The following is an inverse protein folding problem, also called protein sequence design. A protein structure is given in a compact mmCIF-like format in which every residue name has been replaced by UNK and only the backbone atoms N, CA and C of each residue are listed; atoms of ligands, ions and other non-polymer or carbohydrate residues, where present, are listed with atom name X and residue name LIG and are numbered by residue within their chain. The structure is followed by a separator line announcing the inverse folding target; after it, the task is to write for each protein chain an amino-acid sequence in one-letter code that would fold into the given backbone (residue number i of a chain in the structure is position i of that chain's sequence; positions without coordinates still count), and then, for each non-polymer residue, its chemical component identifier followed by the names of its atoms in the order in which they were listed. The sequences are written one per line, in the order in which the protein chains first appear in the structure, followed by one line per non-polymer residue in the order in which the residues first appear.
data_IF_868692132749
#
_entry.id   IF_868692132749
#
_cell.length_a   1.000
_cell.length_b   1.000
_cell.length_c   1.000
_cell.angle_alpha   90.00
_cell.angle_beta   90.00
_cell.angle_gamma   90.00
#
_symmetry.space_group_name_H-M   'P 1'
#
loop_
_entity.id
_entity.type
_entity.pdbx_description
1 polymer ?
#
# COMPACT_ATOMS: atom_id res chain seq x y z
N UNK A 1 -14.73 -14.06 -1.27
CA UNK A 1 -13.88 -13.35 -0.53
C UNK A 1 -13.96 -12.04 -1.55
N UNK A 2 -14.80 -11.06 -0.98
CA UNK A 2 -14.97 -9.79 -1.60
C UNK A 2 -13.17 -9.22 -1.83
N UNK A 3 -12.73 -9.28 -3.44
CA UNK A 3 -11.78 -8.82 -3.87
C UNK A 3 -10.84 -10.31 -3.81
N UNK A 4 -11.20 -11.39 -4.04
CA UNK A 4 -10.71 -12.41 -4.29
C UNK A 4 -8.88 -12.55 -4.66
N UNK A 5 -7.92 -13.00 -3.90
CA UNK A 5 -6.57 -13.09 -3.80
C UNK A 5 -5.84 -11.61 -4.41
N UNK A 6 -6.68 -10.35 -4.54
CA UNK A 6 -6.28 -8.65 -4.97
C UNK A 6 -5.20 -8.83 -3.43
N UNK A 7 -6.22 -8.47 -2.06
CA UNK A 7 -5.75 -8.15 -0.74
C UNK A 7 -3.91 -8.57 -0.75
N UNK A 8 -4.15 -10.14 -0.90
CA UNK A 8 -2.59 -10.65 -0.71
C UNK A 8 -1.65 -10.10 -1.55
N UNK A 9 -1.94 -10.53 -3.13
CA UNK A 9 -1.31 -9.76 -4.25
C UNK A 9 -0.56 -8.78 -3.82
N UNK A 10 -1.64 -7.51 -3.53
CA UNK A 10 -0.77 -6.28 -3.27
C UNK A 10 0.04 -6.29 -2.06
N UNK A 11 -0.18 -6.92 -1.28
CA UNK A 11 0.32 -7.30 0.13
C UNK A 11 1.91 -7.76 -0.56
N UNK A 12 1.91 -8.56 -0.92
CA UNK A 12 3.35 -8.91 -1.38
C UNK A 12 3.80 -8.15 -2.15
N UNK A 13 3.54 -7.73 -3.03
CA UNK A 13 4.11 -6.78 -3.98
C UNK A 13 4.66 -5.33 -3.30
N UNK A 14 3.83 -5.02 -2.70
CA UNK A 14 4.33 -3.36 -1.77
C UNK A 14 4.60 -2.93 -0.19
N UNK A 15 4.67 -4.50 0.40
CA UNK A 15 4.67 -4.47 2.05
C UNK A 15 6.27 -3.99 2.48
N UNK A 16 7.48 -4.74 1.64
CA UNK A 16 8.68 -4.76 1.29
C UNK A 16 9.16 -3.07 1.09
N UNK A 17 8.34 -2.54 0.19
CA UNK A 17 8.75 -1.02 -0.37
C UNK A 17 7.91 -0.01 0.82
N UNK A 18 6.78 -0.59 1.17
CA UNK A 18 6.29 0.10 2.64
C UNK A 18 6.93 0.17 3.36
N UNK A 19 8.24 -1.06 3.82
CA UNK A 19 8.56 -1.32 5.04
C UNK A 19 9.79 -0.28 4.79
N UNK A 20 10.35 -0.50 3.76
CA UNK A 20 11.58 0.40 3.09
C UNK A 20 11.53 2.10 3.57
N UNK A 21 10.63 2.49 2.75
CA UNK A 21 9.96 4.05 2.93
C UNK A 21 9.62 4.74 4.36
N UNK A 22 9.57 3.56 5.08
CA UNK A 22 9.07 4.21 6.80
C UNK A 22 10.80 4.36 7.41
N UNK A 23 11.71 3.95 6.92
CA UNK A 23 13.20 4.48 7.08
C UNK A 23 13.66 5.42 6.35
N UNK A 24 13.43 5.36 5.14
CA UNK A 24 13.98 6.17 3.95
C UNK A 24 13.35 7.60 4.28
N UNK A 25 12.14 7.71 3.81
CA UNK A 25 11.51 8.99 4.27
C UNK A 25 10.43 9.72 4.95
N UNK A 26 10.51 8.41 6.39
CA UNK A 26 9.73 9.11 7.24
C UNK A 26 10.82 8.52 8.88
N UNK A 27 12.22 8.20 8.30
CA UNK A 27 13.11 8.59 9.81
C UNK A 27 13.24 7.55 10.65
N UNK A 28 12.38 6.14 10.50
CA UNK A 28 12.05 5.54 10.89
C UNK A 28 13.31 4.63 11.45
N UNK A 29 14.00 3.83 12.50
CA UNK A 29 14.94 3.03 12.91
C UNK A 29 14.19 1.64 12.07
N UNK A 30 14.82 0.37 11.87
CA UNK A 30 14.82 -0.60 10.93
C UNK A 30 13.80 -1.91 12.32
N UNK A 31 13.85 -1.28 13.24
CA UNK A 31 12.67 -2.57 14.45
C UNK A 31 11.65 -1.88 14.38
N UNK A 32 11.28 -0.33 14.71
CA UNK A 32 10.18 0.18 14.26
C UNK A 32 9.45 0.05 12.92
N UNK A 33 10.47 0.18 11.55
CA UNK A 33 9.71 0.20 10.39
C UNK A 33 9.34 -1.58 10.26
N UNK A 34 9.90 -2.43 10.79
CA UNK A 34 9.61 -4.06 10.96
C UNK A 34 8.33 -4.33 12.14
N UNK A 35 8.25 -3.55 13.31
CA UNK A 35 7.31 -3.62 14.35
C UNK A 35 5.65 -3.33 13.59
N UNK A 36 5.86 -1.78 12.74
CA UNK A 36 4.65 -1.50 12.01
C UNK A 36 4.60 -2.64 10.78
N UNK A 37 5.75 -2.86 9.89
CA UNK A 37 5.25 -3.67 9.06
C UNK A 37 4.11 -4.58 9.40
N UNK A 38 4.88 -5.77 10.64
CA UNK A 38 3.91 -6.65 11.61
C UNK A 38 2.75 -6.32 11.42
N UNK A 39 2.64 -4.84 12.84
CA UNK A 39 0.88 -4.81 13.10
C UNK A 39 0.23 -4.34 12.22
N UNK A 40 0.48 -3.75 10.66
CA UNK A 40 -0.07 -3.56 9.44
C UNK A 40 -0.86 -4.13 8.71
N UNK A 41 -0.22 -5.51 8.78
CA UNK A 41 -0.71 -6.47 8.08
C UNK A 41 -1.86 -7.11 8.97
N UNK A 42 -2.15 -7.47 9.95
CA UNK A 42 -3.65 -7.70 10.45
C UNK A 42 -4.77 -6.41 10.24
N UNK A 43 -4.16 -5.27 10.41
CA UNK A 43 -4.95 -3.98 9.98
C UNK A 43 -5.12 -3.83 9.19
N UNK A 44 -4.61 -4.17 8.12
CA UNK A 44 -5.12 -4.24 6.67
C UNK A 44 -6.13 -5.42 6.51
N UNK A 45 -5.94 -6.31 6.89
CA UNK A 45 -7.27 -7.52 7.09
C UNK A 45 -8.51 -6.85 7.36
N UNK A 46 -8.55 -6.09 8.37
CA UNK A 46 -9.54 -5.71 9.04
C UNK A 46 -10.04 -4.74 8.53
N UNK A 47 -9.13 -3.91 7.71
CA UNK A 47 -10.12 -2.87 7.08
C UNK A 47 -10.55 -3.31 5.47
N UNK A 48 -9.47 -4.46 4.99
CA UNK A 48 -10.40 -4.98 3.92
C UNK A 48 -11.57 -5.67 3.78
N UNK A 49 -11.97 -6.26 5.44
CA UNK A 49 -12.96 -6.91 5.49
C UNK A 49 -13.97 -6.11 5.57
N UNK A 50 -14.13 -4.70 6.44
CA UNK A 50 -15.08 -3.99 6.01
C UNK A 50 -15.66 -3.29 5.08
N UNK A 51 -14.66 -3.05 3.66
CA UNK A 51 -14.81 -2.63 2.59
C UNK A 51 -15.94 -3.02 2.44
N UNK A 52 -17.33 -2.17 1.09
CA UNK A 52 -18.06 -2.52 0.67
C UNK A 52 -17.60 -3.65 -0.72
N UNK A 53 -17.85 -4.71 -1.28
CA UNK A 53 -18.06 -5.34 -2.30
C UNK A 53 -18.17 -3.92 -3.85
N UNK A 54 -17.08 -4.22 -4.37
CA UNK A 54 -16.95 -3.01 -5.76
C UNK A 54 -17.83 -4.33 -6.61
N UNK A 55 -18.06 -3.38 -7.94
CA UNK A 55 -18.69 -4.45 -9.35
C UNK A 55 -17.01 -5.13 -9.75
N UNK A 56 -17.39 -6.31 -9.92
CA UNK A 56 -16.50 -7.28 -10.74
C UNK A 56 -15.79 -6.63 -11.31
N UNK A 57 -14.22 -6.25 -11.66
CA UNK A 57 -13.62 -5.53 -12.93
C UNK A 57 -13.29 -3.65 -12.63
N UNK A 58 -13.87 -3.68 -11.44
CA UNK A 58 -14.37 -1.79 -11.34
C UNK A 58 -12.62 -1.86 -11.20
N UNK A 59 -12.34 -0.50 -12.42
CA UNK A 59 -11.35 -0.09 -12.18
C UNK A 59 -10.60 0.66 -10.60
N UNK A 60 -11.68 0.72 -9.84
CA UNK A 60 -11.62 1.46 -8.66
C UNK A 60 -10.94 0.05 -7.73
N UNK A 61 -11.03 -0.76 -7.80
CA UNK A 61 -10.74 -2.15 -6.93
C UNK A 61 -9.25 -1.85 -6.64
N UNK A 62 -8.05 -1.54 -7.65
CA UNK A 62 -6.73 -1.89 -6.85
C UNK A 62 -6.87 -0.36 -6.26
N UNK A 63 -7.52 1.15 -6.46
CA UNK A 63 -6.99 2.06 -5.60
C UNK A 63 -7.75 2.01 -4.38
N UNK A 64 -8.95 1.22 -4.10
CA UNK A 64 -9.19 0.95 -2.63
C UNK A 64 -8.57 -0.02 -1.71
N UNK A 65 -7.99 -0.84 -2.68
CA UNK A 65 -6.76 -1.87 -1.62
C UNK A 65 -5.76 -0.77 -1.53
N UNK A 66 -5.11 -0.09 -2.51
CA UNK A 66 -4.13 0.43 -2.15
C UNK A 66 -4.03 2.03 -0.87
N UNK A 67 -5.52 2.00 -0.66
CA UNK A 67 -5.49 3.52 0.23
C UNK A 67 -5.91 2.42 1.33
N UNK A 68 -6.80 1.27 1.29
CA UNK A 68 -6.58 0.25 2.73
C UNK A 68 -5.21 -0.15 2.97
N UNK A 69 -4.35 0.01 2.34
CA UNK A 69 -2.78 -0.79 2.92
C UNK A 69 -2.12 0.27 3.44
N UNK A 70 -2.23 1.54 2.74
CA UNK A 70 -1.43 3.07 3.19
C UNK A 70 -2.31 3.21 4.37
N UNK A 71 -3.95 3.23 4.67
CA UNK A 71 -4.22 3.39 5.91
C UNK A 71 -4.27 2.32 7.03
N UNK A 72 -3.75 1.46 6.87
CA UNK A 72 -3.29 0.04 7.77
C UNK A 72 -2.31 0.61 8.22
N UNK A 73 -0.85 0.97 7.40
CA UNK A 73 0.26 1.19 7.83
C UNK A 73 0.29 2.92 8.73
N UNK A 74 -0.71 3.70 8.29
CA UNK A 74 -0.55 5.13 8.76
C UNK A 74 -1.21 4.77 10.29
N UNK A 75 -2.61 4.00 10.66
CA UNK A 75 -2.53 3.62 11.86
C UNK A 75 -1.80 2.61 12.51
N UNK A 76 -0.98 2.28 11.94
CA UNK A 76 -0.13 1.58 12.73
C UNK A 76 1.40 2.73 13.09
N UNK A 77 1.51 3.76 12.85
CA UNK A 77 2.46 4.40 13.07
C UNK A 77 2.62 5.00 14.21
N UNK A 78 3.95 5.04 15.12
CA UNK A 78 3.86 5.52 16.70
C UNK A 78 3.30 7.10 16.31
N UNK A 79 3.49 7.88 15.47
CA UNK A 79 3.08 9.33 15.35
C UNK A 79 3.13 9.40 13.34
N UNK A 80 1.45 10.25 13.51
CA UNK A 80 1.24 10.19 12.08
C UNK A 80 1.61 11.53 11.15
N UNK A 81 2.65 10.72 9.89
CA UNK A 81 3.18 11.93 8.88
C UNK A 81 2.21 13.34 8.72
N UNK A 82 2.66 14.12 8.68
CA UNK A 82 1.91 15.24 7.87
C UNK A 82 1.73 15.29 6.26
N UNK A 83 0.94 15.46 5.37
CA UNK A 83 0.60 15.50 4.63
C UNK A 83 1.78 15.12 3.49
N UNK A 84 2.50 16.21 2.98
CA UNK A 84 3.29 16.37 3.08
C UNK A 84 4.39 15.16 2.56
N UNK A 85 5.15 14.91 3.65
CA UNK A 85 5.84 13.06 3.96
C UNK A 85 4.96 12.11 3.96
N UNK A 86 3.47 11.76 3.94
CA UNK A 86 3.08 11.11 3.57
C UNK A 86 2.92 10.87 1.86
N UNK A 87 2.68 12.39 1.29
CA UNK A 87 2.62 12.41 -0.28
C UNK A 87 3.72 11.61 -0.69
N UNK A 88 4.75 11.49 -0.06
CA UNK A 88 6.59 11.13 -0.58
C UNK A 88 6.42 9.88 -0.44
N UNK A 89 5.91 9.55 0.86
CA UNK A 89 6.38 8.02 1.38
C UNK A 89 5.30 7.21 0.75
N UNK A 90 4.16 7.79 0.50
CA UNK A 90 3.40 6.75 -0.66
C UNK A 90 3.88 6.73 -2.39
N UNK A 91 4.21 7.86 -2.20
CA UNK A 91 4.92 7.29 -3.64
C UNK A 91 5.63 6.74 -4.10
N UNK A 92 7.00 6.47 -3.47
CA UNK A 92 7.97 5.96 -3.50
C UNK A 92 7.39 4.62 -2.97
N UNK A 93 6.38 4.31 -1.96
CA UNK A 93 6.38 3.19 -1.41
C UNK A 93 5.42 1.88 -2.78
N UNK A 94 4.76 2.90 -3.55
CA UNK A 94 3.99 2.67 -4.46
C UNK A 94 4.32 2.42 -5.88
N UNK A 95 5.59 3.62 -6.23
CA UNK A 95 6.02 3.56 -7.44
C UNK A 95 7.30 3.12 -7.60
N UNK A 96 7.59 1.75 -7.26
CA UNK A 96 8.56 0.75 -7.89
C UNK A 96 9.18 0.41 -8.94
N UNK A 97 10.09 0.47 -9.13
CA UNK A 97 10.95 0.33 -10.65
C UNK A 97 9.93 -0.47 -11.49
N UNK A 98 9.60 -1.98 -11.22
CA UNK A 98 8.27 -2.82 -10.90
C UNK A 98 6.84 -2.12 -12.23
N UNK A 99 6.60 -1.20 -10.70
CA UNK A 99 5.14 -0.67 -11.16
C UNK A 99 5.49 0.46 -12.28
N UNK A 100 6.66 1.06 -12.23
CA UNK A 100 6.42 1.97 -13.22
C UNK A 100 6.88 1.47 -14.62
N UNK A 101 7.59 0.04 -14.58
CA UNK A 101 7.48 -0.01 -16.10
C UNK A 101 6.33 -1.05 -16.56
N UNK A 102 5.43 -1.26 -15.31
CA UNK A 102 3.83 -1.97 -15.74
C UNK A 102 3.48 -0.77 -15.63
N UNK A 103 3.35 0.02 -15.56
CA UNK A 103 2.44 1.40 -16.03
C UNK A 103 2.49 1.54 -17.26
N UNK A 104 3.88 1.65 -17.84
CA UNK A 104 4.54 2.15 -18.92
C UNK A 104 4.28 1.10 -20.30
N UNK A 105 3.89 -0.40 -19.90
CA UNK A 105 3.68 -1.56 -20.80
C UNK A 105 2.29 -1.04 -21.06
N UNK A 106 1.53 -1.36 -19.93
CA UNK A 106 -0.14 -1.15 -19.97
C UNK A 106 -0.52 0.30 -20.86
N UNK A 107 0.63 1.21 -20.99
CA UNK A 107 0.01 2.95 -21.63
C UNK A 107 -0.06 2.35 -23.13
N UNK A 108 1.40 1.75 -23.37
CA UNK A 108 0.85 1.24 -24.63
C UNK A 108 0.47 0.35 -24.94
N UNK A 109 -0.24 -0.28 -24.79
CA UNK A 109 -1.46 -1.07 -25.25
C UNK A 109 -2.95 -0.17 -25.51
N UNK A 110 -3.00 0.73 -24.13
CA UNK A 110 -4.32 1.49 -24.44
C UNK A 110 -4.39 3.06 -25.69
N UNK A 111 -3.01 3.29 -26.02
CA UNK A 111 -2.76 4.88 -26.21
C UNK A 111 -1.45 3.98 -27.88
#
# INVERSE_FOLDING_TARGET
MKYAGMPMGMWALFAGSFQKQLTAVLGYDAATAKQITKTAKPKYKEIIAKLPEFEKADRFQLNIIGCAMLGAFVLCMPQRPDTEALTVYYENAQMTPLMKWFCRKSGKSKF
#
